data_IF_123335441888
#
_entry.id   IF_123335441888
#
_cell.length_a   1.000
_cell.length_b   1.000
_cell.length_c   1.000
_cell.angle_alpha   90.00
_cell.angle_beta   90.00
_cell.angle_gamma   90.00
#
_symmetry.space_group_name_H-M   'P 1'
#
loop_
_entity.id
_entity.type
_entity.pdbx_description
1 polymer ?
#
# COMPACT_ATOMS: atom_id res chain seq x y z
N UNK A 1 11.70 9.63 -8.16
CA UNK A 1 10.57 9.57 -7.60
C UNK A 1 10.25 8.20 -6.79
N UNK A 2 9.69 8.48 -5.78
CA UNK A 2 9.52 7.60 -4.57
C UNK A 2 7.88 7.78 -4.12
N UNK A 3 7.25 6.91 -4.90
CA UNK A 3 5.64 7.48 -4.52
C UNK A 3 5.19 5.61 -3.38
N UNK A 4 4.89 6.17 -2.49
CA UNK A 4 4.00 5.44 -1.41
C UNK A 4 2.79 5.26 -1.34
N UNK A 5 1.93 4.25 -1.95
CA UNK A 5 0.69 4.25 -1.59
C UNK A 5 -0.26 3.32 -0.61
N UNK A 6 -1.23 3.45 -0.03
CA UNK A 6 -2.13 2.85 0.33
C UNK A 6 -2.68 1.14 0.32
N UNK A 7 -2.53 0.77 -0.80
CA UNK A 7 -2.57 0.08 -1.47
C UNK A 7 -1.96 -0.38 -2.78
N UNK A 8 -2.29 -1.22 -4.09
CA UNK A 8 -1.27 -1.66 -5.17
C UNK A 8 -1.27 -0.19 -6.02
N UNK A 9 -1.47 0.84 -5.83
CA UNK A 9 -1.69 1.28 -6.78
C UNK A 9 -0.84 1.88 -7.30
N UNK A 10 0.36 2.58 -6.85
CA UNK A 10 2.21 3.13 -7.12
C UNK A 10 2.54 2.07 -7.54
N UNK A 11 1.94 0.63 -7.34
CA UNK A 11 2.58 -0.79 -8.63
C UNK A 11 2.23 -0.41 -9.55
N UNK A 12 0.70 -0.34 -10.01
CA UNK A 12 0.44 0.14 -11.04
C UNK A 12 0.49 0.97 -11.97
N UNK A 13 0.87 2.14 -11.13
CA UNK A 13 1.37 3.45 -11.90
C UNK A 13 3.09 3.13 -12.42
N UNK A 14 3.86 2.56 -11.74
CA UNK A 14 5.41 2.16 -12.36
C UNK A 14 4.97 0.87 -13.29
N UNK A 15 3.98 0.24 -13.42
CA UNK A 15 3.74 0.06 -14.44
C UNK A 15 3.50 0.36 -15.72
N UNK A 16 2.80 0.98 -15.44
CA UNK A 16 2.40 1.95 -16.55
C UNK A 16 3.45 2.92 -17.57
N UNK A 17 4.05 3.45 -16.31
CA UNK A 17 5.07 4.32 -16.66
C UNK A 17 5.87 3.86 -17.18
N UNK A 18 6.27 2.29 -17.18
CA UNK A 18 7.74 1.49 -17.46
C UNK A 18 8.73 1.90 -16.54
N UNK A 19 8.79 2.39 -15.78
CA UNK A 19 9.73 3.16 -14.52
C UNK A 19 9.99 1.88 -13.80
N UNK A 20 11.49 1.48 -13.27
CA UNK A 20 11.54 0.65 -12.17
C UNK A 20 10.79 0.73 -10.66
N UNK A 21 10.39 -0.39 -10.35
CA UNK A 21 9.87 -0.25 -8.82
C UNK A 21 10.93 0.14 -7.80
N UNK A 22 10.77 1.11 -7.33
CA UNK A 22 11.90 1.82 -6.45
C UNK A 22 11.33 1.91 -5.31
N UNK A 23 10.49 1.51 -4.51
CA UNK A 23 10.37 1.09 -3.04
C UNK A 23 10.18 -0.14 -2.31
N UNK A 24 10.14 0.08 -0.88
CA UNK A 24 9.89 -1.13 -0.27
C UNK A 24 8.03 -1.74 0.23
N UNK A 25 7.76 -0.72 0.00
CA UNK A 25 6.09 -0.82 0.39
C UNK A 25 5.24 -1.24 -1.17
N UNK A 26 6.11 -1.91 -2.08
CA UNK A 26 5.52 -1.82 -3.50
C UNK A 26 4.66 -3.24 -3.05
N UNK A 27 3.29 -3.13 -3.28
CA UNK A 27 2.19 -4.18 -2.95
C UNK A 27 1.60 -4.84 -1.81
N UNK A 28 2.18 -3.28 -1.18
CA UNK A 28 1.30 -3.28 -0.05
C UNK A 28 0.10 -3.11 0.06
N UNK A 29 -0.81 -3.41 1.10
CA UNK A 29 -1.78 -2.85 1.88
C UNK A 29 -1.68 -2.38 3.58
N UNK A 30 -2.36 -0.88 3.59
CA UNK A 30 -2.25 -0.57 5.02
C UNK A 30 -3.79 0.13 5.37
N UNK A 31 -3.51 -0.33 6.60
CA UNK A 31 -5.02 0.48 7.03
C UNK A 31 -5.16 1.91 7.01
N UNK A 32 -5.77 2.45 7.16
CA UNK A 32 -6.02 3.86 7.04
C UNK A 32 -5.46 4.75 8.08
N UNK A 33 -5.02 3.50 9.27
CA UNK A 33 -4.27 4.27 10.61
C UNK A 33 -3.21 4.26 10.22
N UNK A 34 -2.47 3.12 9.59
CA UNK A 34 -0.99 2.75 9.73
C UNK A 34 -0.55 4.00 8.08
N UNK A 35 -1.13 4.40 7.21
CA UNK A 35 -1.15 5.40 6.43
C UNK A 35 -0.92 6.59 6.75
N UNK A 36 -2.08 6.92 7.63
CA UNK A 36 -1.99 7.81 8.06
C UNK A 36 -0.63 8.52 9.45
N UNK A 37 -0.43 7.15 9.97
CA UNK A 37 0.41 7.42 10.99
C UNK A 37 1.90 7.37 10.08
N UNK A 38 2.13 6.63 9.24
CA UNK A 38 3.31 6.86 8.66
C UNK A 38 3.42 8.22 7.83
N UNK A 39 2.74 8.89 6.85
CA UNK A 39 2.44 9.83 7.04
C UNK A 39 2.80 10.95 7.82
N UNK A 40 2.72 11.18 8.76
CA UNK A 40 2.50 12.14 10.01
C UNK A 40 4.09 11.76 10.79
N UNK A 41 4.55 10.61 10.62
CA UNK A 41 5.91 10.15 11.21
C UNK A 41 7.22 9.82 10.91
N UNK A 42 6.92 9.82 9.19
CA UNK A 42 7.96 9.22 8.55
C UNK A 42 9.19 9.30 8.50
N UNK A 43 9.09 11.11 8.95
CA UNK A 43 10.99 10.98 9.49
C UNK A 43 11.41 9.79 10.76
N UNK A 44 10.66 9.64 11.48
CA UNK A 44 11.44 9.33 12.91
C UNK A 44 10.44 7.79 12.87
N UNK A 45 10.71 7.26 12.11
CA UNK A 45 10.20 5.43 11.96
C UNK A 45 11.58 5.00 11.36
N UNK A 46 12.01 4.36 12.63
CA UNK A 46 13.20 3.07 12.30
C UNK A 46 12.64 2.06 11.36
N UNK A 47 12.52 2.21 9.92
CA UNK A 47 12.50 1.35 9.06
C UNK A 47 13.54 -0.15 8.99
N UNK A 48 14.37 -0.15 9.65
CA UNK A 48 15.20 -1.78 9.85
C UNK A 48 14.18 -2.35 11.11
N UNK A 49 13.97 -1.55 11.74
CA UNK A 49 12.93 -1.96 12.97
C UNK A 49 12.32 -2.84 12.95
N UNK A 50 11.76 -4.33 12.36
CA UNK A 50 10.86 -4.73 11.83
C UNK A 50 10.46 -6.35 12.81
N UNK A 51 9.12 -6.38 12.51
CA UNK A 51 8.63 -7.32 12.92
C UNK A 51 7.95 -8.12 12.25
N UNK A 52 7.50 -9.47 12.06
CA UNK A 52 6.41 -10.20 10.95
C UNK A 52 4.98 -10.44 12.12
N UNK A 53 4.27 -10.25 11.50
CA UNK A 53 2.84 -10.67 11.21
C UNK A 53 1.78 -11.08 10.80
N UNK A 54 0.73 -12.18 11.07
CA UNK A 54 -0.47 -12.69 10.31
C UNK A 54 -1.52 -11.69 10.89
N UNK A 55 -2.10 -11.39 8.91
CA UNK A 55 -3.33 -11.02 8.91
C UNK A 55 -4.50 -12.27 9.39
N UNK A 56 -5.03 -11.50 10.64
CA UNK A 56 -6.43 -12.76 11.10
C UNK A 56 -7.46 -12.64 10.38
N UNK A 57 -7.62 -11.64 9.33
CA UNK A 57 -8.84 -11.64 8.27
C UNK A 57 -9.80 -10.47 8.69
N UNK A 58 -9.62 -9.49 9.67
CA UNK A 58 -10.45 -8.71 10.45
C UNK A 58 -10.16 -7.33 9.87
N UNK A 59 -8.95 -6.85 9.69
CA UNK A 59 -8.52 -5.76 8.93
C UNK A 59 -9.16 -5.22 7.78
N UNK A 60 -9.51 -6.37 6.91
CA UNK A 60 -10.10 -5.90 5.50
C UNK A 60 -11.11 -6.47 5.20
N UNK A 61 -12.27 -6.62 5.86
CA UNK A 61 -13.62 -7.53 6.06
C UNK A 61 -14.15 -7.66 4.61
N UNK A 62 -14.23 -6.51 3.43
CA UNK A 62 -15.16 -6.31 2.73
C UNK A 62 -13.99 -6.54 1.35
N UNK A 63 -12.45 -6.15 1.54
CA UNK A 63 -11.81 -6.43 0.59
C UNK A 63 -12.00 -7.99 -0.39
N UNK A 64 -12.23 -7.94 -1.34
CA UNK A 64 -12.64 -8.80 -2.54
C UNK A 64 -10.97 -9.56 -2.23
N UNK A 65 -10.36 -9.41 -2.63
CA UNK A 65 -8.61 -9.77 -2.31
C UNK A 65 -8.62 -10.46 -1.04
N UNK A 66 -8.75 -9.96 -0.25
CA UNK A 66 -8.24 -10.52 1.30
C UNK A 66 -9.32 -11.69 1.54
N UNK A 67 -11.00 -11.59 1.01
CA UNK A 67 -11.97 -12.24 1.08
C UNK A 67 -11.33 -13.85 0.82
N UNK A 68 -10.75 -13.88 -0.66
CA UNK A 68 -10.62 -14.68 -1.68
C UNK A 68 -9.44 -15.40 -0.69
N UNK A 69 -8.65 -14.89 -0.68
CA UNK A 69 -7.06 -15.04 -0.29
C UNK A 69 -7.15 -16.22 1.16
N UNK A 70 -8.39 -15.32 2.43
CA UNK A 70 -8.73 -16.41 3.67
C UNK A 70 -9.15 -17.10 3.02
N UNK A 71 -10.66 -17.19 1.88
CA UNK A 71 -11.17 -18.67 1.37
C UNK A 71 -10.31 -19.70 0.97
N UNK A 72 -9.05 -19.20 0.95
CA UNK A 72 -8.01 -20.21 -0.01
C UNK A 72 -7.16 -20.73 0.76
N UNK A 73 -7.45 -20.48 2.28
CA UNK A 73 -6.79 -20.68 3.20
C UNK A 73 -5.36 -20.26 3.48
N UNK A 74 -5.10 -18.96 2.48
CA UNK A 74 -3.90 -18.17 2.34
C UNK A 74 -3.50 -17.03 3.63
N UNK A 75 -2.11 -17.53 4.05
CA UNK A 75 -2.03 -16.19 4.75
C UNK A 75 -1.73 -14.87 4.31
N UNK A 76 -1.49 -14.00 4.77
CA UNK A 76 -1.28 -12.25 4.55
C UNK A 76 -0.42 -12.15 5.20
N UNK A 77 0.53 -12.04 5.27
CA UNK A 77 2.13 -11.31 6.14
C UNK A 77 2.06 -10.01 6.07
N UNK A 78 2.05 -9.51 7.02
CA UNK A 78 2.24 -8.23 7.62
C UNK A 78 3.53 -7.88 8.03
N UNK A 79 4.83 -6.82 7.32
CA UNK A 79 6.01 -6.20 8.08
C UNK A 79 5.17 -5.38 9.16
N UNK A 80 5.65 -5.50 10.24
CA UNK A 80 5.66 -4.46 11.31
C UNK A 80 6.49 -3.72 11.41
N UNK A 81 5.78 -2.46 11.38
CA UNK A 81 7.70 -1.22 11.36
C UNK A 81 7.69 -0.31 12.32
N UNK A 82 8.72 -0.29 13.38
CA UNK A 82 9.05 0.03 14.77
C UNK A 82 7.66 -0.04 15.18
N UNK A 83 6.59 -1.37 15.82
CA UNK A 83 5.86 -1.88 16.71
C UNK A 83 5.05 -0.48 16.14
N UNK A 84 4.63 0.24 15.18
CA UNK A 84 3.58 1.48 14.58
C UNK A 84 3.05 0.88 13.84
N UNK A 85 3.65 0.86 12.53
CA UNK A 85 3.01 0.77 11.50
C UNK A 85 3.25 -0.61 10.50
N UNK A 86 2.00 -1.49 10.49
CA UNK A 86 1.70 -2.59 9.69
C UNK A 86 1.68 -2.64 7.60
N UNK A 87 2.56 -2.72 6.95
CA UNK A 87 2.67 -3.09 5.75
C UNK A 87 2.40 -4.86 5.64
N UNK A 88 1.01 -4.63 4.83
CA UNK A 88 0.74 -5.99 4.51
C UNK A 88 0.96 -6.16 2.98
N UNK A 89 1.81 -7.09 3.08
CA UNK A 89 2.02 -8.00 1.71
C UNK A 89 1.46 -8.80 0.73
N UNK A 90 0.76 -8.24 -0.40
CA UNK A 90 0.00 -9.09 -1.33
C UNK A 90 0.95 -9.44 -2.56
N UNK A 91 2.45 -9.02 -2.86
CA UNK A 91 2.69 -9.45 -3.43
C UNK A 91 3.05 -10.81 -3.83
N UNK A 92 3.50 -11.50 -3.06
CA UNK A 92 3.71 -13.09 -3.12
C UNK A 92 2.88 -13.82 -3.24
N UNK A 93 1.64 -13.03 -3.42
CA UNK A 93 0.78 -14.19 -3.75
C UNK A 93 0.13 -14.23 -5.40
N UNK A 94 0.63 -13.50 -6.08
CA UNK A 94 0.61 -13.06 -7.63
C UNK A 94 1.97 -14.06 -8.02
N UNK A 95 3.08 -14.28 -7.33
CA UNK A 95 4.23 -15.10 -7.75
C UNK A 95 4.38 -16.47 -7.39
N UNK A 96 3.54 -16.37 -6.41
CA UNK A 96 3.38 -17.85 -5.91
C UNK A 96 2.27 -18.98 -6.66
N UNK A 97 1.87 -18.15 -7.69
CA UNK A 97 1.31 -19.04 -8.79
C UNK A 97 1.98 -20.22 -9.89
N UNK A 98 3.12 -19.58 -9.94
CA UNK A 98 4.13 -20.13 -10.94
C UNK A 98 4.34 -21.50 -9.90
N UNK A 99 4.88 -21.76 -8.88
CA UNK A 99 5.58 -22.96 -8.27
C UNK A 99 4.90 -23.70 -6.90
N UNK A 100 4.01 -23.25 -6.58
CA UNK A 100 3.38 -23.51 -5.30
C UNK A 100 2.95 -25.36 -5.49
N UNK A 101 3.58 -26.32 -5.24
CA UNK A 101 3.42 -27.26 -4.94
C UNK A 101 2.56 -27.48 -4.17
N UNK A 102 1.06 -27.91 -4.51
CA UNK A 102 -0.47 -28.20 -3.87
C UNK A 102 -0.25 -28.91 -2.67
N UNK A 103 1.01 -29.55 -2.15
CA UNK A 103 0.94 -30.18 -1.68
C UNK A 103 2.19 -29.91 -0.34
N UNK A 104 2.61 -28.76 -0.07
CA UNK A 104 3.54 -28.69 1.12
C UNK A 104 2.03 -28.13 2.29
N UNK A 105 3.22 -29.05 3.29
CA UNK A 105 2.07 -28.29 4.93
C UNK A 105 1.85 -26.73 4.82
N UNK A 106 0.63 -26.99 5.78
CA UNK A 106 0.35 -25.44 6.00
C UNK A 106 1.37 -24.22 6.69
N UNK A 107 2.07 -25.02 7.58
CA UNK A 107 2.93 -24.67 8.26
C UNK A 107 4.90 -24.08 7.99
N UNK A 108 5.12 -24.92 6.84
CA UNK A 108 6.13 -25.29 6.05
C UNK A 108 5.83 -23.67 5.23
N UNK A 109 4.94 -23.92 4.43
CA UNK A 109 4.32 -22.96 3.80
C UNK A 109 4.63 -21.82 4.50
N UNK A 110 3.70 -21.40 5.54
CA UNK A 110 3.91 -19.95 6.12
C UNK A 110 5.25 -19.92 6.82
N UNK A 111 5.88 -20.50 7.23
CA UNK A 111 7.82 -20.45 7.50
C UNK A 111 8.15 -19.39 6.26
N UNK A 112 8.47 -20.35 5.31
CA UNK A 112 8.55 -19.98 3.70
C UNK A 112 7.97 -18.66 3.56
N UNK A 113 6.64 -17.97 3.52
CA UNK A 113 6.70 -17.25 3.02
C UNK A 113 7.02 -15.99 4.39
N UNK A 114 7.18 -15.98 5.40
CA UNK A 114 7.66 -14.94 6.66
C UNK A 114 9.02 -14.87 5.83
N UNK A 115 9.88 -15.44 5.75
CA UNK A 115 11.10 -15.74 5.48
C UNK A 115 11.46 -15.00 3.59
N UNK A 116 10.36 -15.06 3.04
CA UNK A 116 10.13 -14.25 1.65
C UNK A 116 9.98 -12.93 1.57
N UNK A 117 9.37 -12.94 2.81
CA UNK A 117 8.25 -11.66 2.59
C UNK A 117 9.38 -10.46 3.51
N UNK A 118 10.01 -10.94 4.72
CA UNK A 118 11.70 -10.31 5.25
C UNK A 118 12.47 -9.92 4.26
N UNK A 119 12.93 -11.27 3.42
CA UNK A 119 14.11 -11.08 2.39
C UNK A 119 13.48 -10.00 1.21
N UNK A 120 12.48 -9.82 1.12
CA UNK A 120 12.07 -9.07 -0.13
C UNK A 120 11.72 -7.17 0.47
N UNK A 121 11.17 -7.15 1.70
CA UNK A 121 10.84 -6.32 2.76
C UNK A 121 12.71 -5.94 2.72
N UNK A 122 13.49 -5.87 3.21
CA UNK A 122 14.88 -5.75 3.25
C UNK A 122 16.14 -5.69 2.09
N UNK A 123 15.57 -6.62 1.00
CA UNK A 123 16.30 -6.23 -0.25
C UNK A 123 15.70 -5.32 -0.74
N UNK A 124 14.67 -4.62 -0.83
CA UNK A 124 14.15 -3.43 -1.46
C UNK A 124 14.89 -2.24 -0.77
N UNK A 125 14.69 -2.17 0.71
CA UNK A 125 14.73 -1.36 1.90
C UNK A 125 16.64 -0.87 1.58
N UNK A 126 17.23 -1.72 1.66
CA UNK A 126 18.90 -1.83 1.13
C UNK A 126 18.86 -0.87 -0.43
N UNK A 127 18.60 -1.29 -1.18
CA UNK A 127 18.36 -1.43 -2.56
C UNK A 127 17.79 0.14 -3.09
N UNK A 128 17.28 0.76 -2.33
CA UNK A 128 16.33 1.83 -2.79
C UNK A 128 16.81 2.95 -1.43
N UNK A 129 16.90 2.84 -0.78
CA UNK A 129 17.12 3.81 0.69
C UNK A 129 15.88 3.96 1.22
N UNK A 130 15.88 4.97 2.09
CA UNK A 130 14.66 5.78 1.98
C UNK A 130 14.73 7.12 2.10
N UNK A 131 13.54 7.18 1.26
CA UNK A 131 13.55 8.43 0.27
C UNK A 131 13.36 9.68 1.50
N UNK A 132 13.69 10.81 1.92
CA UNK A 132 13.35 11.88 2.48
C UNK A 132 12.44 12.65 2.27
N UNK A 133 11.84 12.52 0.78
CA UNK A 133 10.63 13.31 0.16
C UNK A 133 9.72 12.19 -0.48
N UNK A 134 9.18 11.52 0.29
CA UNK A 134 8.12 10.77 -0.61
C UNK A 134 7.07 11.55 -0.83
N UNK A 135 6.47 10.89 -2.02
CA UNK A 135 5.27 11.63 -2.47
C UNK A 135 3.96 10.02 -2.03
N UNK A 136 3.33 10.67 -1.60
CA UNK A 136 1.98 9.57 -1.03
C UNK A 136 0.68 9.57 -2.09
N UNK A 137 0.13 7.77 -3.11
CA UNK A 137 -0.51 7.92 -3.96
C UNK A 137 -1.84 7.31 -2.33
N UNK A 138 -2.91 8.09 -2.51
CA UNK A 138 -4.18 7.68 -1.09
C UNK A 138 -5.28 6.71 -2.26
N UNK A 139 -5.89 6.10 -2.31
CA UNK A 139 -7.00 5.42 -2.64
C UNK A 139 -7.99 5.30 -1.72
N UNK A 140 -8.80 6.09 -1.47
CA UNK A 140 -9.95 5.81 -0.75
C UNK A 140 -10.98 5.26 -0.82
N UNK A 141 -10.64 3.98 -1.01
CA UNK A 141 -11.51 2.92 -1.16
C UNK A 141 -12.88 2.58 -0.39
N UNK A 142 -14.00 2.44 0.00
CA UNK A 142 -15.00 2.32 0.90
C UNK A 142 -14.39 0.92 1.29
N UNK A 143 -14.16 -0.30 0.82
CA UNK A 143 -13.58 -1.47 0.93
C UNK A 143 -12.75 -1.40 1.95
N UNK A 144 -11.70 -0.75 1.95
CA UNK A 144 -10.58 -0.99 2.64
C UNK A 144 -10.07 0.02 3.75
N UNK A 145 -11.83 0.24 4.44
CA UNK A 145 -12.33 1.03 5.62
C UNK A 145 -11.73 2.59 5.87
N UNK A 146 -11.79 3.27 4.56
CA UNK A 146 -11.77 4.56 4.31
C UNK A 146 -13.29 5.04 4.85
N UNK A 147 -13.00 6.08 5.84
CA UNK A 147 -14.41 6.83 6.09
C UNK A 147 -14.03 8.30 6.14
N UNK A 148 -14.97 8.76 6.33
CA UNK A 148 -15.22 10.09 5.96
C UNK A 148 -14.57 10.93 7.27
N UNK A 149 -14.42 10.07 8.54
CA UNK A 149 -13.67 10.31 9.48
C UNK A 149 -11.81 10.55 8.95
N UNK A 150 -11.23 9.44 8.77
CA UNK A 150 -10.11 9.12 7.97
C UNK A 150 -9.60 10.22 6.89
N UNK A 151 -10.53 10.26 5.75
CA UNK A 151 -10.41 11.21 4.66
C UNK A 151 -9.93 12.47 5.38
N UNK A 152 -10.99 13.32 6.62
CA UNK A 152 -11.31 14.16 6.94
C UNK A 152 -9.55 14.51 8.19
N UNK A 153 -8.86 13.47 8.87
CA UNK A 153 -7.95 13.47 9.56
C UNK A 153 -6.64 13.42 8.23
N UNK A 154 -6.75 12.84 7.15
CA UNK A 154 -5.89 12.91 6.55
C UNK A 154 -5.85 14.19 5.72
N UNK A 155 -6.69 14.76 5.47
CA UNK A 155 -6.60 16.81 4.72
C UNK A 155 -6.70 17.36 5.80
N UNK A 156 -6.70 16.90 7.23
CA UNK A 156 -5.92 18.06 8.28
C UNK A 156 -4.53 17.76 8.59
N UNK A 157 -3.75 16.98 7.86
CA UNK A 157 -2.42 16.72 7.90
C UNK A 157 -1.75 18.08 8.02
N UNK A 158 -0.70 18.46 8.57
CA UNK A 158 0.23 19.57 8.49
C UNK A 158 1.59 18.55 7.81
N UNK A 159 1.83 18.72 6.70
CA UNK A 159 3.16 17.72 6.46
C UNK A 159 3.97 18.68 5.10
N UNK A 160 5.04 18.97 4.78
CA UNK A 160 5.68 19.38 3.93
C UNK A 160 5.56 17.96 2.79
N UNK A 161 5.02 17.06 2.87
CA UNK A 161 4.91 15.58 1.82
C UNK A 161 4.21 15.94 0.92
N UNK A 162 4.15 16.03 -0.70
CA UNK A 162 3.15 15.99 -1.43
C UNK A 162 2.00 14.26 -1.84
N UNK A 163 0.80 14.43 -1.20
CA UNK A 163 -0.72 13.74 -0.95
C UNK A 163 -1.55 13.57 -2.07
N UNK A 164 -1.32 12.67 -2.67
CA UNK A 164 -2.54 12.83 -4.20
C UNK A 164 -3.46 11.40 -3.33
N UNK A 165 -4.70 12.58 -3.35
CA UNK A 165 -5.88 12.09 -2.78
C UNK A 165 -7.01 11.89 -3.63
N UNK A 166 -7.15 10.03 -4.13
CA UNK A 166 -8.39 9.72 -4.51
C UNK A 166 -10.09 9.11 -4.03
N UNK A 167 -10.74 9.94 -4.22
CA UNK A 167 -11.71 10.22 -3.44
C UNK A 167 -13.08 10.04 -4.30
N UNK A 168 -13.91 9.88 -4.09
CA UNK A 168 -15.26 9.99 -4.63
C UNK A 168 -15.91 11.27 -3.85
N UNK A 169 -14.96 11.80 -2.84
CA UNK A 169 -15.87 12.56 -1.65
C UNK A 169 -15.68 14.36 -2.24
N UNK A 170 -16.32 15.11 -2.03
CA UNK A 170 -16.43 16.41 -2.24
C UNK A 170 -15.31 17.54 -1.77
N UNK A 171 -14.28 17.16 -1.65
CA UNK A 171 -13.66 18.05 -0.92
C UNK A 171 -12.04 18.85 -1.53
N UNK A 172 -11.86 20.20 -1.09
CA UNK A 172 -11.12 20.68 -1.84
C UNK A 172 -9.57 20.14 -1.68
N UNK A 173 -8.66 20.58 -2.57
CA UNK A 173 -7.54 20.43 -2.27
C UNK A 173 -6.61 21.57 -1.46
N UNK A 174 -5.71 21.15 -0.88
CA UNK A 174 -4.79 22.19 0.37
C UNK A 174 -3.52 22.02 0.45
N UNK A 175 -2.68 23.00 0.37
CA UNK A 175 -1.33 23.06 0.46
C UNK A 175 -0.87 21.76 -0.17
N UNK A 176 -0.12 20.66 0.14
CA UNK A 176 0.57 19.90 -0.05
C UNK A 176 -0.57 18.33 -0.58
N UNK A 177 -1.50 18.50 -0.36
CA UNK A 177 -3.07 17.28 -0.66
C UNK A 177 -3.31 17.91 -1.99
N UNK A 178 -3.73 16.89 -3.32
CA UNK A 178 -4.41 17.00 -4.19
C UNK A 178 -5.08 16.56 -4.18
N UNK A 179 -6.57 16.64 -5.11
CA UNK A 179 -7.76 15.89 -5.05
C UNK A 179 -7.52 15.00 -6.27
N UNK A 180 -7.96 13.90 -6.65
CA UNK A 180 -8.02 13.60 -7.63
C UNK A 180 -9.74 12.75 -7.53
N UNK A 181 -10.80 13.24 -8.29
CA UNK A 181 -11.87 12.92 -7.84
C UNK A 181 -12.53 11.81 -8.91
N UNK A 182 -12.78 11.23 -8.15
CA UNK A 182 -13.27 10.16 -9.37
C UNK A 182 -14.40 9.49 -8.86
N UNK A 183 -15.26 9.59 -9.43
CA UNK A 183 -17.02 9.12 -9.12
C UNK A 183 -17.35 7.36 -9.18
N UNK A 184 -16.62 6.67 -9.71
CA UNK A 184 -16.07 5.08 -10.26
C UNK A 184 -15.33 4.44 -9.22
N UNK A 185 -14.82 4.62 -7.87
CA UNK A 185 -13.73 4.87 -7.01
C UNK A 185 -13.78 3.40 -6.66
N UNK A 186 -15.13 2.10 -7.33
CA UNK A 186 -15.55 1.29 -7.14
C UNK A 186 -14.88 0.27 -8.22
N UNK A 187 -13.81 1.08 -9.23
CA UNK A 187 -13.36 -0.08 -10.22
C UNK A 187 -11.97 -1.12 -9.18
N UNK A 188 -11.61 -1.43 -9.99
CA UNK A 188 -10.20 -2.13 -9.56
C UNK A 188 -8.83 -1.25 -9.84
N UNK A 189 -8.44 -1.41 -9.03
CA UNK A 189 -6.94 -0.86 -9.04
C UNK A 189 -6.53 -0.65 -10.11
N UNK A 190 -6.21 -1.18 -10.75
CA UNK A 190 -5.29 -1.42 -12.00
C UNK A 190 -5.94 -0.35 -12.95
N UNK A 191 -7.15 -0.79 -13.49
CA UNK A 191 -8.10 0.24 -14.11
C UNK A 191 -8.36 1.62 -13.63
N UNK A 192 -8.60 1.66 -11.99
CA UNK A 192 -8.41 3.55 -12.05
C UNK A 192 -7.32 3.93 -12.06
N UNK A 193 -6.02 3.71 -11.61
CA UNK A 193 -4.98 4.14 -12.10
C UNK A 193 -4.24 3.98 -13.43
N UNK A 194 -5.00 3.11 -14.48
CA UNK A 194 -4.76 3.72 -15.82
C UNK A 194 -5.76 4.77 -16.50
N UNK A 195 -6.95 4.99 -15.98
CA UNK A 195 -7.78 5.92 -16.10
C UNK A 195 -7.35 7.58 -15.88
N UNK A 196 -6.85 7.63 -14.90
CA UNK A 196 -5.94 8.91 -14.00
C UNK A 196 -4.46 9.03 -14.23
N UNK A 197 -3.83 7.72 -15.12
CA UNK A 197 -2.39 7.91 -15.32
C UNK A 197 -2.06 9.33 -15.47
N UNK A 198 -2.61 10.25 -16.80
CA UNK A 198 -2.07 11.43 -17.30
C UNK A 198 -1.84 12.21 -16.14
N UNK A 199 -3.10 12.60 -15.37
CA UNK A 199 -3.33 13.17 -14.15
C UNK A 199 -2.77 13.26 -13.22
N UNK A 200 -2.33 11.78 -12.82
CA UNK A 200 -1.34 11.42 -11.84
C UNK A 200 0.11 11.93 -12.28
N UNK A 201 0.48 11.63 -13.24
CA UNK A 201 2.08 11.89 -13.97
C UNK A 201 2.25 13.15 -13.88
N UNK A 202 1.14 14.27 -13.98
CA UNK A 202 1.02 15.90 -14.55
C UNK A 202 1.36 16.17 -12.59
N UNK A 203 0.61 15.73 -12.03
CA UNK A 203 0.68 16.03 -10.51
C UNK A 203 2.25 15.91 -9.99
N UNK A 204 2.82 14.03 -10.34
CA UNK A 204 4.20 14.16 -9.60
C UNK A 204 4.74 14.70 -10.70
N UNK A 205 5.51 15.05 -11.55
CA UNK A 205 5.97 15.68 -12.26
C UNK A 205 6.19 17.92 -12.36
N UNK A 206 4.99 18.09 -11.62
CA UNK A 206 4.97 19.14 -11.55
C UNK A 206 5.44 19.71 -10.09
#
# INVERSE_FOLDING_TARGET
MNLISNNCSAAFYYKFSSTAFNHHFMWCLFTPQDIIYLIKNYKSIDFGNIGLTRLDGKLFPSSNLVTRLVKEGRNIIGVNIDDKVTAWYVHYLFDAHADSPKTVGVDVFCKRNFEYTYEKYISRLHRNGISEHPTFLIVAFPHHNWTDEYIAELCSINTDKKILLMTNKNISSKDNIYIIKDSLINLDTESLIKSHYAEIKGLLEG
#
